data_IF_818716862135
#
_entry.id   IF_818716862135
#
_cell.length_a   1.000
_cell.length_b   1.000
_cell.length_c   1.000
_cell.angle_alpha   90.00
_cell.angle_beta   90.00
_cell.angle_gamma   90.00
#
_symmetry.space_group_name_H-M   'P 1'
#
loop_
_entity.id
_entity.type
_entity.pdbx_description
1 polymer ?
#
# COMPACT_ATOMS: atom_id res chain seq x y z
N UNK A 1 -10.90 -8.61 -6.19
CA UNK A 1 -11.95 -7.75 -5.82
C UNK A 1 -11.86 -6.85 -4.71
N UNK A 2 -11.96 -5.46 -5.29
CA UNK A 2 -11.47 -4.83 -3.84
C UNK A 2 -13.00 -4.27 -3.76
N UNK A 3 -13.05 -3.73 -2.61
CA UNK A 3 -14.37 -2.96 -1.98
C UNK A 3 -13.70 -2.48 -1.28
N UNK A 4 -13.17 -0.96 -0.74
CA UNK A 4 -12.41 -0.09 0.32
C UNK A 4 -13.31 1.18 -0.06
N UNK A 5 -13.55 2.36 0.95
CA UNK A 5 -14.43 2.63 1.32
C UNK A 5 -13.62 3.49 2.00
N UNK A 6 -13.56 5.31 1.82
CA UNK A 6 -13.19 6.08 2.80
C UNK A 6 -13.02 6.30 3.53
N UNK A 7 -12.55 6.84 4.60
CA UNK A 7 -13.13 7.04 6.25
C UNK A 7 -12.48 8.95 6.58
N UNK A 8 -12.88 9.12 7.55
CA UNK A 8 -12.21 9.92 8.20
C UNK A 8 -12.83 11.84 7.61
N UNK A 9 -12.66 12.55 7.92
CA UNK A 9 -13.05 14.25 7.69
C UNK A 9 -11.85 14.56 6.32
N UNK A 10 -13.01 15.50 6.11
CA UNK A 10 -12.18 16.21 4.29
C UNK A 10 -11.01 17.03 4.99
N UNK A 11 -9.92 17.34 3.94
CA UNK A 11 -9.23 18.14 4.14
C UNK A 11 -9.14 19.79 4.80
N UNK A 12 -9.24 20.16 5.92
CA UNK A 12 -9.07 21.33 6.49
C UNK A 12 -8.51 22.29 5.77
N UNK A 13 -9.10 23.91 5.57
CA UNK A 13 -8.06 24.85 5.33
C UNK A 13 -6.93 25.52 6.44
N UNK A 14 -7.16 24.65 7.58
CA UNK A 14 -5.63 24.83 8.43
C UNK A 14 -4.44 23.84 7.83
N UNK A 15 -5.17 22.46 7.65
CA UNK A 15 -4.14 21.70 7.16
C UNK A 15 -3.55 21.59 6.01
N UNK A 16 -4.12 22.03 5.17
CA UNK A 16 -3.82 22.64 3.33
C UNK A 16 -2.91 24.22 3.70
N UNK A 17 -2.68 25.02 4.54
CA UNK A 17 -2.31 25.31 4.92
C UNK A 17 -1.13 25.37 5.85
N UNK A 18 -1.01 24.62 6.50
CA UNK A 18 0.35 24.06 7.28
C UNK A 18 0.91 22.69 6.19
N UNK A 19 0.35 22.26 5.71
CA UNK A 19 0.73 21.34 4.63
C UNK A 19 1.20 20.09 5.65
N UNK A 20 0.52 19.74 6.47
CA UNK A 20 0.37 18.78 7.90
C UNK A 20 -1.09 18.15 8.07
N UNK A 21 -1.27 16.85 8.02
CA UNK A 21 -2.75 16.03 8.09
C UNK A 21 -2.21 16.04 10.05
N UNK A 22 -3.16 16.83 10.21
CA UNK A 22 -3.68 16.82 11.92
C UNK A 22 -4.67 15.95 12.09
N UNK A 23 -6.32 15.91 11.24
CA UNK A 23 -6.94 14.84 11.68
C UNK A 23 -6.74 13.33 10.56
N UNK A 24 -7.45 12.36 11.86
CA UNK A 24 -7.11 10.94 10.78
C UNK A 24 -7.91 10.83 9.93
N UNK A 25 -7.66 10.19 8.62
CA UNK A 25 -7.93 10.04 7.56
C UNK A 25 -7.66 9.09 6.32
N UNK A 26 -8.58 8.26 5.50
CA UNK A 26 -7.89 7.38 4.64
C UNK A 26 -8.48 6.31 4.00
N UNK A 27 -8.32 4.98 3.83
CA UNK A 27 -8.96 4.29 3.46
C UNK A 27 -9.45 2.65 4.16
N UNK A 28 -10.36 2.30 4.57
CA UNK A 28 -10.95 1.09 4.56
C UNK A 28 -11.00 0.04 3.62
N UNK A 29 -9.28 -0.09 3.73
CA UNK A 29 -9.77 -1.11 2.72
C UNK A 29 -9.58 -2.75 2.45
N UNK A 30 -10.66 -3.13 1.98
CA UNK A 30 -11.35 -4.78 1.90
C UNK A 30 -11.11 -5.05 0.65
N UNK A 31 -10.54 -6.67 0.43
CA UNK A 31 -10.18 -6.90 -0.99
C UNK A 31 -10.57 -8.81 -0.54
N UNK A 32 -11.19 -9.10 -2.15
CA UNK A 32 -11.73 -10.57 -1.64
C UNK A 32 -11.16 -11.03 -2.66
N UNK A 33 -10.18 -12.48 -2.28
CA UNK A 33 -9.67 -13.51 -3.17
C UNK A 33 -10.15 -14.90 -2.75
N UNK A 34 -9.55 -15.77 -3.42
CA UNK A 34 -10.06 -17.27 -3.20
C UNK A 34 -8.31 -17.81 -2.61
N UNK A 35 -7.41 -17.19 -2.86
CA UNK A 35 -5.92 -17.51 -2.14
C UNK A 35 -5.61 -16.37 -1.39
N UNK A 36 -5.44 -15.85 0.01
CA UNK A 36 -4.61 -14.85 0.35
C UNK A 36 -3.12 -14.46 -0.11
N UNK A 37 -2.81 -15.94 -0.38
CA UNK A 37 -1.20 -15.64 -0.18
C UNK A 37 -1.08 -15.53 -1.94
N UNK A 38 -1.90 -16.00 -2.74
CA UNK A 38 -1.46 -15.43 -4.03
C UNK A 38 -2.26 -14.28 -4.20
N UNK A 39 -3.23 -13.19 -3.96
CA UNK A 39 -3.31 -12.31 -4.20
C UNK A 39 -2.82 -11.23 -3.20
N UNK A 40 -3.60 -10.80 -2.40
CA UNK A 40 -2.95 -9.37 -1.46
C UNK A 40 -1.51 -9.76 -1.09
N UNK A 41 -1.35 -10.71 -0.28
CA UNK A 41 -0.07 -11.33 0.15
C UNK A 41 0.85 -11.50 -1.34
N UNK A 42 0.82 -12.11 -2.21
CA UNK A 42 1.71 -11.58 -3.34
C UNK A 42 2.17 -10.12 -3.74
N UNK A 43 0.45 -9.39 -4.13
CA UNK A 43 1.21 -8.07 -4.40
C UNK A 43 1.54 -7.45 -3.47
N UNK A 44 1.23 -7.30 -2.09
CA UNK A 44 2.02 -6.28 -1.23
C UNK A 44 3.29 -6.75 -0.73
N UNK A 45 3.40 -7.98 -0.56
CA UNK A 45 5.03 -8.44 -0.03
C UNK A 45 6.05 -8.27 -1.63
N UNK A 46 5.65 -8.96 -2.62
CA UNK A 46 6.25 -9.61 -3.95
C UNK A 46 6.07 -8.52 -4.41
N UNK A 47 5.37 -7.43 -4.76
CA UNK A 47 5.59 -6.28 -5.67
C UNK A 47 5.49 -5.01 -4.54
N UNK A 48 4.90 -4.32 -4.43
CA UNK A 48 4.82 -3.53 -3.46
C UNK A 48 6.05 -3.45 -2.47
N UNK A 49 6.03 -3.94 -1.93
CA UNK A 49 7.59 -3.89 -0.67
C UNK A 49 8.38 -4.64 -1.33
N UNK A 50 8.47 -4.91 -2.43
CA UNK A 50 10.02 -5.96 -3.14
C UNK A 50 10.25 -4.17 -4.40
N UNK A 51 11.53 -3.65 -3.80
CA UNK A 51 11.86 -2.70 -4.39
C UNK A 51 12.83 -2.83 -5.69
N UNK A 52 12.71 -4.09 -6.04
CA UNK A 52 13.11 -4.80 -7.69
C UNK A 52 11.87 -5.80 -8.24
N UNK A 53 10.58 -4.89 -8.12
CA UNK A 53 9.81 -5.39 -8.24
C UNK A 53 8.99 -4.26 -9.84
N UNK A 54 8.54 -4.57 -11.07
CA UNK A 54 9.11 -5.47 -11.22
C UNK A 54 10.55 -6.20 -11.71
N UNK A 55 11.23 -7.52 -12.09
CA UNK A 55 12.37 -7.64 -12.34
C UNK A 55 12.86 -7.06 -13.77
N UNK A 56 13.72 -6.19 -13.48
CA UNK A 56 14.32 -5.14 -14.83
C UNK A 56 15.76 -4.49 -14.58
N UNK A 57 16.78 -5.43 -15.24
CA UNK A 57 18.05 -4.65 -15.54
C UNK A 57 18.15 -4.08 -16.43
N UNK A 58 19.31 -2.95 -16.72
CA UNK A 58 20.18 -2.76 -15.56
C UNK A 58 19.27 -1.64 -14.51
N UNK A 59 18.16 -1.65 -14.45
CA UNK A 59 17.47 -0.34 -13.66
C UNK A 59 16.48 -0.95 -12.32
N UNK A 60 17.01 -0.79 -11.06
CA UNK A 60 16.17 -0.98 -10.37
C UNK A 60 15.08 -0.24 -9.97
N UNK A 61 13.71 -0.85 -9.90
CA UNK A 61 12.48 0.16 -9.99
C UNK A 61 12.65 1.63 -8.95
N UNK A 62 12.73 0.79 -7.59
CA UNK A 62 12.25 0.90 -6.24
C UNK A 62 10.76 0.85 -5.82
N UNK A 63 10.54 1.27 -4.65
CA UNK A 63 9.35 1.11 -4.18
C UNK A 63 7.92 1.72 -4.63
N UNK A 64 6.68 0.98 -4.66
CA UNK A 64 5.33 1.63 -4.65
C UNK A 64 5.60 2.62 -3.78
N UNK A 65 5.07 3.76 -4.57
CA UNK A 65 5.11 5.39 -4.11
C UNK A 65 3.56 5.53 -3.36
N UNK A 66 3.00 4.80 -3.06
CA UNK A 66 1.53 4.88 -2.70
C UNK A 66 1.62 3.96 -1.48
N UNK A 67 1.39 2.67 -1.64
CA UNK A 67 0.95 1.49 -0.65
C UNK A 67 1.93 1.25 0.16
N UNK A 68 3.64 1.40 -0.38
CA UNK A 68 4.94 0.57 0.73
C UNK A 68 4.89 2.06 2.04
N UNK A 69 5.05 1.61 3.00
CA UNK A 69 5.88 2.17 4.24
C UNK A 69 6.94 1.67 4.19
N UNK A 70 7.44 0.80 3.90
CA UNK A 70 8.96 0.26 4.34
C UNK A 70 9.01 -1.38 2.88
N UNK A 71 10.68 -1.17 2.61
CA UNK A 71 11.00 -2.37 1.52
C UNK A 71 11.72 -3.21 2.51
N UNK A 72 11.26 -4.91 1.45
CA UNK A 72 12.12 -5.82 2.29
C UNK A 72 13.20 -5.81 2.52
N UNK A 73 13.71 -6.18 3.64
CA UNK A 73 14.99 -6.40 3.92
C UNK A 73 15.64 -4.93 4.24
N UNK A 74 14.60 -3.95 4.50
CA UNK A 74 14.86 -2.23 5.18
C UNK A 74 15.71 -2.74 6.62
N UNK A 75 17.13 -2.06 6.65
CA UNK A 75 17.45 -2.19 8.15
C UNK A 75 16.78 -0.54 8.47
N UNK A 76 16.55 -0.49 9.90
CA UNK A 76 16.19 0.66 10.88
C UNK A 76 16.99 2.32 10.54
N UNK A 77 18.31 1.96 9.91
CA UNK A 77 18.79 3.07 9.59
C UNK A 77 18.59 3.88 7.92
N UNK A 78 17.66 3.02 7.12
CA UNK A 78 17.54 3.70 6.05
C UNK A 78 15.56 3.78 5.49
N UNK A 79 15.49 4.91 6.76
CA UNK A 79 14.36 5.61 6.34
C UNK A 79 13.40 5.76 4.79
N UNK A 80 13.91 6.11 3.96
CA UNK A 80 13.64 6.83 2.94
C UNK A 80 13.68 5.53 1.55
N UNK A 81 12.10 6.01 1.37
CA UNK A 81 11.78 5.11 0.51
C UNK A 81 12.47 5.95 -1.55
N UNK A 82 12.67 4.83 -2.13
CA UNK A 82 12.96 5.61 -3.60
C UNK A 82 11.87 4.88 -4.39
N UNK A 83 12.18 5.79 -5.50
CA UNK A 83 11.16 5.15 -6.96
C UNK A 83 12.31 5.86 -7.93
N UNK A 84 12.04 5.08 -8.91
CA UNK A 84 12.90 5.39 -10.29
C UNK A 84 11.99 6.47 -11.42
N UNK A 85 12.10 7.70 -11.62
CA UNK A 85 11.33 8.44 -12.31
C UNK A 85 12.62 8.65 -13.78
N UNK A 86 11.82 9.18 -14.74
CA UNK A 86 12.37 9.83 -15.98
C UNK A 86 11.54 11.14 -16.33
N UNK A 87 13.02 12.10 -16.27
CA UNK A 87 12.91 13.23 -16.58
C UNK A 87 12.69 13.72 -18.04
N UNK A 88 12.38 14.98 -18.11
CA UNK A 88 11.67 15.48 -19.45
C UNK A 88 12.89 15.26 -21.09
N UNK A 89 14.39 14.86 -20.35
CA UNK A 89 15.42 14.55 -21.31
C UNK A 89 15.18 13.17 -21.33
N UNK A 90 14.63 12.08 -20.98
CA UNK A 90 14.56 11.11 -20.88
C UNK A 90 15.83 10.24 -19.94
N UNK A 91 16.04 10.94 -19.17
CA UNK A 91 17.08 10.66 -17.88
C UNK A 91 16.54 9.81 -16.92
N UNK A 92 16.85 8.71 -16.44
CA UNK A 92 16.65 8.21 -15.58
C UNK A 92 17.33 9.10 -14.45
N UNK A 93 15.89 9.27 -13.16
CA UNK A 93 16.70 10.12 -12.09
C UNK A 93 15.77 9.15 -10.82
N UNK A 94 16.41 8.87 -9.71
CA UNK A 94 16.43 7.95 -8.75
C UNK A 94 15.78 9.47 -7.81
N UNK A 95 14.53 9.20 -6.84
CA UNK A 95 13.93 10.51 -6.41
C UNK A 95 13.63 9.73 -4.42
N UNK A 96 13.67 10.11 -3.51
CA UNK A 96 13.42 9.61 -2.33
C UNK A 96 12.21 10.18 -1.62
N UNK A 97 11.25 9.85 -1.24
CA UNK A 97 9.93 10.42 -0.65
C UNK A 97 9.62 9.67 1.05
N UNK A 98 8.55 9.96 1.45
CA UNK A 98 8.74 9.70 2.70
C UNK A 98 7.02 8.61 2.34
N UNK A 99 6.49 7.83 3.40
CA UNK A 99 5.25 6.85 3.07
C UNK A 99 4.23 8.06 2.85
N UNK A 100 3.25 7.86 2.22
CA UNK A 100 2.05 8.62 2.37
C UNK A 100 0.99 7.67 3.03
N UNK A 101 1.01 6.56 3.28
CA UNK A 101 0.01 5.52 3.68
C UNK A 101 0.79 4.62 5.05
N UNK A 102 0.01 4.90 5.76
CA UNK A 102 0.15 4.18 7.14
C UNK A 102 -0.74 2.68 7.78
N UNK A 103 -0.23 1.71 7.81
CA UNK A 103 -1.10 0.67 8.24
C UNK A 103 -1.25 0.66 9.69
N UNK A 104 -2.49 0.84 9.67
CA UNK A 104 -2.91 0.90 11.48
C UNK A 104 -3.25 -0.52 11.88
N UNK A 105 -3.14 -1.58 11.02
CA UNK A 105 -3.66 -2.95 11.14
C UNK A 105 -4.44 -3.27 10.18
N UNK A 106 -5.27 -4.74 10.68
CA UNK A 106 -5.99 -5.21 10.01
C UNK A 106 -6.84 -6.91 10.11
N UNK A 107 -7.67 -7.53 9.45
CA UNK A 107 -7.71 -9.09 9.60
C UNK A 107 -7.87 -9.69 8.38
N UNK A 108 -7.26 -11.06 8.29
CA UNK A 108 -7.69 -12.19 7.05
C UNK A 108 -9.00 -12.69 7.73
N UNK A 109 -10.28 -12.07 6.93
CA UNK A 109 -11.29 -12.92 7.21
C UNK A 109 -12.13 -14.35 6.17
N UNK A 110 -13.01 -14.74 6.73
CA UNK A 110 -13.61 -15.90 5.65
C UNK A 110 -15.26 -15.49 5.38
N UNK A 111 -15.31 -15.10 4.35
CA UNK A 111 -16.74 -14.94 4.02
C UNK A 111 -17.49 -16.30 3.45
N UNK A 112 -18.21 -17.55 4.40
CA UNK A 112 -18.52 -18.62 3.85
C UNK A 112 -20.12 -17.99 2.92
N UNK A 113 -20.10 -18.99 2.62
CA UNK A 113 -21.33 -19.25 1.71
C UNK A 113 -22.83 -18.98 2.61
N UNK A 114 -23.64 -18.73 2.07
CA UNK A 114 -24.93 -18.09 2.71
C UNK A 114 -25.40 -19.59 3.27
N UNK A 115 -25.53 -21.07 2.50
CA UNK A 115 -26.08 -21.93 2.86
C UNK A 115 -25.14 -22.56 4.08
N UNK A 116 -23.98 -22.14 4.35
CA UNK A 116 -22.85 -22.74 5.27
C UNK A 116 -23.39 -21.81 6.82
N UNK A 117 -23.20 -20.40 6.39
CA UNK A 117 -24.19 -20.08 7.80
C UNK A 117 -25.28 -20.39 8.44
N UNK A 118 -25.95 -20.89 7.18
CA UNK A 118 -27.49 -21.07 8.03
C UNK A 118 -26.91 -22.59 8.29
N UNK A 119 -26.15 -23.53 7.86
CA UNK A 119 -25.92 -24.88 8.71
C UNK A 119 -25.36 -24.27 9.98
N UNK A 120 -24.54 -23.87 9.85
CA UNK A 120 -23.82 -22.61 11.23
C UNK A 120 -24.29 -22.58 12.50
N UNK A 121 -25.73 -22.30 12.30
CA UNK A 121 -26.88 -21.24 12.97
C UNK A 121 -27.58 -21.57 13.92
N UNK A 122 -27.25 -23.44 13.39
CA UNK A 122 -28.46 -24.52 14.41
C UNK A 122 -27.39 -25.59 15.23
#
# INVERSE_FOLDING_TARGET
>A
MRRGIPYGAEATDEELAQKKTIMDRGLLFACYQISLRAGFEFITNGMFNNDYFPPRTPVQPGADSIMTNSVKNATNEDKKLFMNIVDSKQQAKKIEFDPFVESHGGAYLFMPSLDLLREMAH
#
